data_IF_697910478093
#
_entry.id   IF_697910478093
#
_cell.length_a   1.000
_cell.length_b   1.000
_cell.length_c   1.000
_cell.angle_alpha   90.00
_cell.angle_beta   90.00
_cell.angle_gamma   90.00
#
_symmetry.space_group_name_H-M   'P 1'
#
loop_
_entity.id
_entity.type
_entity.pdbx_description
1 polymer ?
#
# COMPACT_ATOMS: atom_id res chain seq x y z
N UNK A 1 4.14 18.43 17.51
CA UNK A 1 2.93 18.86 16.83
C UNK A 1 1.92 17.81 17.06
N UNK A 2 1.15 17.37 18.29
CA UNK A 2 0.58 16.34 18.41
C UNK A 2 -0.61 16.53 16.91
N UNK A 3 -0.71 15.12 16.01
CA UNK A 3 -1.60 14.25 15.14
C UNK A 3 -3.23 14.61 16.03
N UNK A 4 -4.48 15.55 15.89
CA UNK A 4 -5.50 15.14 16.66
C UNK A 4 -6.39 14.63 16.06
N UNK A 5 -6.39 13.07 16.55
CA UNK A 5 -7.12 11.85 15.12
C UNK A 5 -8.60 12.04 15.46
N UNK A 6 -8.80 13.23 16.71
CA UNK A 6 -10.26 12.89 16.85
C UNK A 6 -11.69 13.19 16.13
N UNK A 7 -11.03 13.78 15.06
CA UNK A 7 -11.83 14.56 13.78
C UNK A 7 -12.30 13.75 12.72
N UNK A 8 -11.79 11.89 12.78
CA UNK A 8 -12.26 11.01 11.86
C UNK A 8 -13.29 10.51 11.72
N UNK A 9 -14.13 10.59 13.32
CA UNK A 9 -14.84 9.50 13.22
C UNK A 9 -16.38 9.88 13.50
N UNK A 10 -16.87 10.84 12.78
CA UNK A 10 -18.44 11.45 12.71
C UNK A 10 -19.55 11.45 11.22
N UNK A 11 -18.64 10.97 10.19
CA UNK A 11 -19.35 10.82 8.86
C UNK A 11 -19.99 8.99 8.64
N UNK A 12 -21.23 8.94 8.92
CA UNK A 12 -21.75 7.86 8.60
C UNK A 12 -21.76 6.69 9.15
N UNK A 13 -22.66 6.22 9.91
CA UNK A 13 -22.83 5.24 10.29
C UNK A 13 -24.50 5.21 10.96
N UNK A 14 -25.39 5.18 9.52
CA UNK A 14 -26.24 4.43 10.08
C UNK A 14 -26.63 3.41 8.46
N UNK A 15 -26.87 2.26 8.57
CA UNK A 15 -27.97 1.62 8.60
C UNK A 15 -28.01 0.19 8.83
N UNK A 16 -28.40 -0.66 9.74
CA UNK A 16 -29.60 -2.37 10.23
C UNK A 16 -28.55 -3.13 10.12
N UNK A 17 -27.91 -4.07 11.08
CA UNK A 17 -29.17 -5.24 11.61
C UNK A 17 -28.96 -6.69 10.80
N UNK A 18 -28.03 -7.50 11.11
CA UNK A 18 -28.33 -8.71 10.81
C UNK A 18 -26.74 -9.66 10.87
N UNK A 19 -26.83 -10.98 11.55
CA UNK A 19 -25.94 -11.83 11.18
C UNK A 19 -24.48 -11.55 11.45
N UNK A 20 -24.25 -12.18 12.85
CA UNK A 20 -23.01 -13.06 13.28
C UNK A 20 -21.56 -13.17 12.49
N UNK A 21 -21.38 -11.65 12.63
CA UNK A 21 -19.63 -11.17 11.98
C UNK A 21 -18.71 -11.04 13.64
N UNK A 22 -17.30 -11.19 13.25
CA UNK A 22 -16.69 -10.59 14.00
C UNK A 22 -16.89 -9.06 13.95
N UNK A 23 -17.33 -8.43 14.19
CA UNK A 23 -17.01 -6.52 14.04
C UNK A 23 -16.09 -6.42 14.78
N UNK A 24 -14.76 -5.99 14.14
CA UNK A 24 -13.98 -5.46 14.86
C UNK A 24 -14.30 -3.96 15.13
N UNK A 25 -14.47 -4.18 16.37
CA UNK A 25 -14.98 -3.43 17.31
C UNK A 25 -14.46 -1.73 16.86
N UNK A 26 -14.74 -0.50 16.76
CA UNK A 26 -14.39 0.74 16.66
C UNK A 26 -13.37 0.72 17.85
N UNK A 27 -13.75 0.59 19.34
CA UNK A 27 -12.89 0.40 20.32
C UNK A 27 -11.66 -0.52 20.33
N UNK A 28 -11.65 -1.41 19.34
CA UNK A 28 -10.14 -2.29 19.06
C UNK A 28 -9.49 -1.34 18.21
N UNK A 29 -9.39 -0.45 17.16
CA UNK A 29 -8.67 0.53 15.83
C UNK A 29 -8.47 1.71 17.35
N UNK A 30 -9.50 2.05 18.23
CA UNK A 30 -8.51 3.01 18.93
C UNK A 30 -8.17 3.30 20.05
N UNK A 31 -7.97 1.57 20.56
CA UNK A 31 -7.04 1.40 21.47
C UNK A 31 -5.88 1.13 20.60
N UNK A 32 -5.49 0.36 19.68
CA UNK A 32 -4.85 0.26 18.84
C UNK A 32 -3.80 2.02 18.34
N UNK A 33 -4.66 2.75 18.11
CA UNK A 33 -4.20 4.32 17.66
C UNK A 33 -4.03 4.82 19.10
N UNK A 34 -4.24 4.64 20.04
CA UNK A 34 -4.10 5.16 21.18
C UNK A 34 -2.36 4.45 22.18
N UNK A 35 -2.51 3.30 21.97
CA UNK A 35 -1.15 2.63 21.88
C UNK A 35 0.11 3.01 20.81
N UNK A 36 -0.33 3.69 19.52
CA UNK A 36 0.30 4.23 18.79
C UNK A 36 0.66 5.29 18.82
N UNK A 37 -0.01 6.17 19.30
CA UNK A 37 -0.01 7.65 19.38
C UNK A 37 0.91 8.20 19.55
N UNK A 38 2.39 7.91 19.97
CA UNK A 38 3.51 8.27 19.76
C UNK A 38 4.39 7.72 19.15
N UNK A 39 4.11 6.74 18.18
CA UNK A 39 4.92 5.98 17.32
C UNK A 39 5.06 7.00 15.95
N UNK A 40 6.51 6.91 15.52
CA UNK A 40 6.33 8.34 14.17
C UNK A 40 5.84 7.50 12.96
N UNK A 41 5.85 6.06 12.97
CA UNK A 41 4.68 5.12 11.88
C UNK A 41 3.58 5.50 11.71
N UNK A 42 2.99 5.76 13.00
CA UNK A 42 1.67 5.81 12.83
C UNK A 42 1.18 6.73 11.82
N UNK A 43 1.37 7.85 11.57
CA UNK A 43 1.56 8.42 10.32
C UNK A 43 1.30 8.24 9.23
N UNK A 44 2.54 6.81 8.65
CA UNK A 44 2.76 5.97 7.57
C UNK A 44 1.28 4.96 7.59
N UNK A 45 0.85 4.48 8.71
CA UNK A 45 -0.15 3.58 8.81
C UNK A 45 -1.52 4.39 8.49
N UNK A 46 -1.21 5.48 9.19
CA UNK A 46 -2.82 6.26 8.74
C UNK A 46 -3.05 6.67 7.22
N UNK A 47 -1.62 6.79 6.85
CA UNK A 47 -1.76 7.60 4.78
C UNK A 47 -2.25 5.91 3.74
N UNK A 48 -2.11 5.22 4.60
CA UNK A 48 -1.56 4.20 3.89
C UNK A 48 -3.11 3.50 3.94
N UNK A 49 -3.79 3.26 5.05
CA UNK A 49 -5.05 3.31 5.42
C UNK A 49 -6.04 3.87 4.70
N UNK A 50 -6.13 5.35 4.86
CA UNK A 50 -7.05 5.86 3.92
C UNK A 50 -7.06 6.08 2.13
N UNK A 51 -6.09 5.91 1.45
CA UNK A 51 -5.59 5.65 0.57
C UNK A 51 -6.11 4.26 0.08
N UNK A 52 -6.35 3.34 1.12
CA UNK A 52 -7.03 1.96 0.50
C UNK A 52 -8.32 1.95 1.02
N UNK A 53 -8.90 2.68 1.88
CA UNK A 53 -10.09 2.93 1.66
C UNK A 53 -10.78 4.14 1.04
N UNK A 54 -10.35 5.11 0.62
CA UNK A 54 -10.58 5.59 -0.70
C UNK A 54 -10.51 5.32 -1.69
N UNK A 55 -9.44 4.03 -2.28
CA UNK A 55 -9.37 3.59 -3.71
C UNK A 55 -10.80 2.61 -3.53
N UNK A 56 -11.09 1.84 -2.25
CA UNK A 56 -12.63 0.85 -2.72
C UNK A 56 -13.73 1.51 -2.80
N UNK A 57 -14.13 2.92 -2.43
CA UNK A 57 -14.96 3.54 -2.77
C UNK A 57 -14.95 4.41 -4.21
N UNK A 58 -14.03 4.14 -5.16
CA UNK A 58 -13.88 4.84 -5.88
C UNK A 58 -14.94 4.12 -7.46
N UNK A 59 -15.26 4.94 -8.37
CA UNK A 59 -16.05 4.12 -9.42
C UNK A 59 -15.25 3.06 -9.88
N UNK A 60 -15.78 1.77 -9.91
CA UNK A 60 -15.47 0.48 -10.63
C UNK A 60 -15.42 0.91 -12.10
N UNK A 61 -14.20 1.45 -12.90
CA UNK A 61 -13.49 1.23 -14.15
C UNK A 61 -13.40 0.32 -14.66
N UNK A 62 -14.41 -0.55 -15.47
CA UNK A 62 -14.37 -1.85 -16.01
C UNK A 62 -12.98 -2.26 -16.73
N UNK A 63 -12.79 -3.48 -16.33
CA UNK A 63 -11.90 -4.19 -16.90
C UNK A 63 -10.11 -4.43 -15.85
N UNK A 64 -10.40 -4.04 -14.98
CA UNK A 64 -9.67 -4.54 -13.95
C UNK A 64 -10.58 -5.88 -12.64
N UNK A 65 -10.06 -7.13 -12.79
CA UNK A 65 -10.92 -8.08 -12.55
C UNK A 65 -11.47 -7.46 -11.22
N UNK A 66 -12.21 -7.91 -11.32
CA UNK A 66 -13.59 -7.85 -9.56
C UNK A 66 -12.68 -8.46 -8.51
N UNK A 67 -12.28 -7.06 -7.67
CA UNK A 67 -12.17 -7.43 -6.47
C UNK A 67 -13.05 -7.46 -5.19
N UNK A 68 -13.80 -8.84 -5.13
CA UNK A 68 -14.77 -9.43 -4.43
C UNK A 68 -14.39 -9.17 -2.90
N UNK A 69 -14.27 -7.99 -2.44
CA UNK A 69 -14.09 -8.14 -1.03
C UNK A 69 -15.46 -8.94 -0.49
N UNK A 70 -15.49 -10.04 -0.63
CA UNK A 70 -16.28 -11.26 0.05
C UNK A 70 -15.27 -11.33 1.19
N UNK A 71 -16.30 -11.08 2.40
CA UNK A 71 -16.10 -11.47 3.95
C UNK A 71 -15.02 -12.51 4.30
N UNK A 72 -13.87 -12.91 3.63
CA UNK A 72 -13.07 -13.97 4.53
C UNK A 72 -12.37 -13.31 5.38
N UNK A 73 -12.15 -14.04 6.36
CA UNK A 73 -11.06 -14.01 8.12
C UNK A 73 -9.84 -13.65 7.78
N UNK A 74 -9.72 -12.51 6.68
CA UNK A 74 -8.27 -12.11 6.43
C UNK A 74 -7.63 -10.90 7.33
N UNK A 75 -6.60 -10.59 7.99
CA UNK A 75 -6.45 -9.37 8.69
C UNK A 75 -6.70 -8.03 8.11
N UNK A 76 -6.73 -7.34 8.47
CA UNK A 76 -7.41 -6.35 8.70
C UNK A 76 -6.42 -4.94 8.05
N UNK A 77 -6.66 -3.98 7.24
CA UNK A 77 -5.94 -3.01 6.77
C UNK A 77 -5.12 -2.78 7.64
N UNK A 78 -5.42 -2.47 8.86
CA UNK A 78 -4.43 -1.66 10.07
C UNK A 78 -3.84 -2.33 11.03
N UNK A 79 -4.02 -3.63 11.15
CA UNK A 79 -3.25 -4.79 11.89
C UNK A 79 -1.77 -4.61 10.35
N UNK A 80 -2.21 -5.40 9.28
CA UNK A 80 -1.13 -5.60 8.03
C UNK A 80 -0.11 -4.06 8.00
N UNK A 81 -1.08 -3.42 8.33
CA UNK A 81 0.07 -1.70 7.82
C UNK A 81 0.14 -0.71 9.26
N UNK A 82 0.12 -1.91 10.55
CA UNK A 82 0.93 -1.35 12.09
C UNK A 82 2.19 -1.07 11.49
N UNK A 83 2.29 0.35 12.91
CA UNK A 83 3.87 0.34 12.72
C UNK A 83 5.04 -0.76 13.26
N UNK A 84 4.32 -1.93 14.60
CA UNK A 84 5.12 -2.82 14.01
C UNK A 84 5.40 -4.17 12.71
N UNK A 85 4.75 -3.71 12.18
CA UNK A 85 4.39 -4.63 11.05
C UNK A 85 5.25 -3.97 9.84
N UNK A 86 5.16 -2.47 10.29
CA UNK A 86 5.88 -1.64 8.77
C UNK A 86 7.34 -2.02 9.12
N UNK A 87 7.65 -1.52 10.66
CA UNK A 87 9.41 -1.99 11.23
C UNK A 87 9.79 -3.34 10.52
N UNK A 88 9.01 -4.34 10.77
CA UNK A 88 9.37 -6.15 10.81
C UNK A 88 9.49 -5.99 9.03
N UNK A 89 8.96 -5.78 8.62
CA UNK A 89 8.58 -6.11 6.73
C UNK A 89 9.57 -4.67 6.22
N UNK A 90 9.54 -3.69 6.61
CA UNK A 90 10.99 -2.70 5.94
C UNK A 90 12.04 -3.50 6.38
N UNK A 91 12.58 -3.86 7.40
CA UNK A 91 13.47 -5.13 7.62
C UNK A 91 13.60 -6.39 7.12
N UNK A 92 13.09 -6.76 6.81
CA UNK A 92 12.78 -7.98 5.76
C UNK A 92 13.19 -7.42 4.44
N UNK A 93 12.46 -6.45 4.38
CA UNK A 93 12.88 -5.90 2.79
C UNK A 93 14.36 -5.55 2.64
N UNK A 94 14.82 -4.79 3.36
CA UNK A 94 16.46 -4.23 3.27
C UNK A 94 17.06 -5.33 3.11
N UNK A 95 16.76 -6.84 4.39
CA UNK A 95 17.97 -7.86 4.82
C UNK A 95 17.71 -9.17 3.39
N UNK A 96 16.75 -8.99 2.80
CA UNK A 96 16.19 -10.09 1.96
C UNK A 96 16.21 -9.94 0.52
N UNK A 97 15.48 -8.75 0.58
CA UNK A 97 15.22 -8.47 -1.79
C UNK A 97 16.47 -7.48 -2.08
N UNK A 98 16.16 -6.14 -1.10
CA UNK A 98 17.13 -5.12 -1.25
C UNK A 98 18.66 -5.82 -1.98
N UNK A 99 19.54 -6.84 -1.88
CA UNK A 99 20.80 -7.28 -2.34
C UNK A 99 20.22 -7.91 -3.82
N UNK A 100 19.20 -7.55 -4.38
CA UNK A 100 18.71 -7.97 -5.63
C UNK A 100 18.20 -7.32 -6.42
N UNK A 101 18.34 -5.95 -6.04
CA UNK A 101 17.58 -4.23 -6.79
C UNK A 101 17.75 -3.22 -5.69
N UNK A 102 19.20 -2.91 -5.90
CA UNK A 102 19.32 -1.76 -4.93
C UNK A 102 19.36 -0.62 -5.70
N UNK A 103 18.30 0.20 -5.83
CA UNK A 103 17.92 1.04 -6.35
C UNK A 103 17.39 2.40 -5.63
N UNK A 104 16.94 1.99 -4.03
CA UNK A 104 16.44 3.00 -3.29
C UNK A 104 17.96 2.87 -2.35
N UNK A 105 18.82 4.03 -1.86
CA UNK A 105 20.17 4.45 -1.59
C UNK A 105 19.43 4.01 -0.31
N UNK A 106 20.03 3.32 0.65
CA UNK A 106 19.46 2.63 2.11
C UNK A 106 20.07 4.07 3.02
N UNK A 107 21.48 4.10 3.19
CA UNK A 107 21.89 5.00 4.28
C UNK A 107 20.84 6.63 4.37
N UNK A 108 20.51 6.74 2.83
CA UNK A 108 20.02 8.17 2.59
C UNK A 108 17.98 7.68 2.74
N UNK A 109 17.45 6.36 3.26
CA UNK A 109 16.23 6.45 3.77
C UNK A 109 15.65 6.35 4.58
N UNK A 110 14.99 7.36 4.99
CA UNK A 110 14.50 8.13 5.88
C UNK A 110 12.67 7.16 5.88
N UNK A 111 12.16 6.32 6.55
CA UNK A 111 10.73 5.59 6.33
C UNK A 111 9.41 6.82 6.49
N UNK A 112 9.74 7.85 7.54
CA UNK A 112 8.94 8.95 7.93
C UNK A 112 9.08 9.71 6.84
N UNK A 113 10.09 10.48 5.89
CA UNK A 113 9.70 11.19 4.84
C UNK A 113 9.58 10.65 3.57
N UNK A 114 9.41 9.38 3.48
CA UNK A 114 9.15 8.56 2.41
C UNK A 114 7.61 8.25 2.28
N UNK A 115 7.03 8.79 0.30
CA UNK A 115 5.49 8.71 0.53
C UNK A 115 5.35 7.08 0.87
N UNK A 116 4.12 7.16 1.99
CA UNK A 116 3.54 6.12 1.92
C UNK A 116 2.96 4.60 1.42
N UNK A 117 3.27 5.10 -0.33
CA UNK A 117 2.93 4.11 -0.86
C UNK A 117 4.02 3.39 -1.48
N UNK A 118 5.07 4.03 -1.12
CA UNK A 118 6.80 3.60 -1.41
C UNK A 118 7.01 2.73 -0.35
N UNK A 119 5.84 3.24 0.68
CA UNK A 119 6.42 2.27 2.30
C UNK A 119 5.20 1.15 1.78
N UNK A 120 4.36 1.44 1.46
CA UNK A 120 3.53 0.16 1.34
C UNK A 120 4.05 -0.72 0.32
N UNK A 121 4.53 -0.84 -0.80
CA UNK A 121 4.73 -1.01 -1.71
C UNK A 121 6.10 -2.32 -1.02
N UNK A 122 7.29 -1.51 -0.42
CA UNK A 122 8.14 -1.93 0.59
C UNK A 122 7.96 -3.16 1.45
N UNK A 123 6.67 -2.91 2.03
CA UNK A 123 6.05 -3.69 2.83
C UNK A 123 5.20 -4.85 2.52
N UNK A 124 5.28 -5.19 1.35
CA UNK A 124 4.04 -5.78 0.64
C UNK A 124 5.38 -6.24 0.35
N UNK A 125 6.44 -6.29 -0.62
CA UNK A 125 8.02 -7.23 -0.58
C UNK A 125 8.46 -7.49 0.18
N UNK A 126 8.52 -6.92 1.27
CA UNK A 126 8.93 -7.66 2.80
C UNK A 126 8.45 -8.64 3.73
N UNK A 127 6.95 -8.43 3.47
CA UNK A 127 5.92 -9.36 3.88
C UNK A 127 6.52 -10.81 2.94
N UNK A 128 5.91 -10.62 1.55
CA UNK A 128 6.36 -12.29 1.00
C UNK A 128 7.54 -12.92 1.02
N UNK A 129 8.31 -12.17 1.72
CA UNK A 129 9.82 -12.61 1.83
C UNK A 129 10.12 -12.92 3.20
N UNK A 130 8.95 -12.85 4.37
CA UNK A 130 8.76 -13.57 5.40
C UNK A 130 9.04 -14.94 5.36
N UNK A 131 9.38 -15.51 6.62
CA UNK A 131 9.61 -16.76 7.33
C UNK A 131 8.51 -17.35 7.70
N UNK A 132 7.25 -16.40 8.39
CA UNK A 132 5.60 -16.74 8.46
C UNK A 132 5.14 -17.03 7.21
N UNK A 133 4.24 -18.31 7.27
CA UNK A 133 3.24 -18.32 6.23
C UNK A 133 2.44 -17.27 6.01
N UNK A 134 2.14 -17.10 7.30
CA UNK A 134 0.72 -15.72 7.64
C UNK A 134 1.24 -14.58 6.69
N UNK A 135 2.48 -14.16 7.11
CA UNK A 135 3.17 -12.43 6.70
C UNK A 135 2.90 -13.05 4.97
N UNK A 136 3.14 -13.86 4.67
CA UNK A 136 3.45 -14.11 3.05
C UNK A 136 1.76 -14.38 2.48
N UNK A 137 0.98 -15.13 3.25
CA UNK A 137 -0.57 -14.80 2.71
C UNK A 137 -0.60 -13.28 2.83
N UNK A 138 -0.59 -12.85 3.90
CA UNK A 138 -1.17 -11.19 4.12
C UNK A 138 -0.63 -10.47 2.83
N UNK A 139 0.29 -10.91 2.26
CA UNK A 139 1.25 -9.69 1.61
C UNK A 139 0.66 -10.16 0.29
N UNK A 140 -0.27 -11.26 0.07
CA UNK A 140 -0.79 -11.75 -1.27
C UNK A 140 -2.47 -10.73 -1.07
N UNK A 141 -2.62 -10.89 -0.25
CA UNK A 141 -4.25 -10.41 0.36
C UNK A 141 -4.07 -8.67 -0.30
N UNK A 142 -3.38 -8.17 0.30
CA UNK A 142 -2.94 -6.49 -0.20
C UNK A 142 -2.37 -6.05 -1.40
N UNK A 143 -1.45 -6.95 -2.02
CA UNK A 143 -0.77 -6.43 -3.19
C UNK A 143 -1.60 -5.87 -4.50
N UNK A 144 -2.77 -6.58 -4.74
CA UNK A 144 -3.53 -5.84 -5.45
C UNK A 144 -3.86 -4.92 -5.45
N UNK A 145 -4.20 -4.55 -4.37
CA UNK A 145 -4.96 -2.86 -3.40
C UNK A 145 -3.76 -1.87 -3.41
N UNK A 146 -2.65 -2.57 -3.22
CA UNK A 146 -1.32 -1.79 -3.58
C UNK A 146 -0.84 -1.51 -4.79
N UNK A 147 -0.71 -2.21 -5.65
CA UNK A 147 -0.74 -2.27 -6.86
C UNK A 147 -1.78 -1.26 -7.14
N UNK A 148 -2.74 -1.13 -7.21
CA UNK A 148 -3.85 -0.28 -7.59
C UNK A 148 -3.63 1.22 -7.33
N UNK A 149 -3.19 1.45 -5.77
CA UNK A 149 -2.82 2.77 -5.32
C UNK A 149 -1.54 3.07 -6.21
N UNK A 150 -0.67 2.61 -6.25
CA UNK A 150 0.71 2.77 -6.99
C UNK A 150 0.31 3.16 -8.59
N UNK A 151 -0.52 2.64 -9.26
CA UNK A 151 -0.69 2.96 -10.84
C UNK A 151 -2.18 4.08 -10.56
N UNK A 152 -2.49 4.04 -10.16
CA UNK A 152 -3.40 5.19 -10.13
C UNK A 152 -3.27 6.53 -9.84
N UNK A 153 -1.70 6.44 -8.97
CA UNK A 153 -1.04 7.58 -8.53
C UNK A 153 -0.14 8.23 -9.72
N UNK A 154 0.40 7.21 -10.46
CA UNK A 154 1.29 7.43 -11.41
C UNK A 154 0.48 8.12 -12.77
N UNK A 155 -1.10 7.25 -13.16
CA UNK A 155 -1.52 7.89 -14.13
C UNK A 155 -2.18 8.64 -14.06
N UNK A 156 -2.27 9.61 -12.92
CA UNK A 156 -2.67 10.73 -12.91
C UNK A 156 -1.84 12.11 -12.93
N UNK A 157 -0.27 11.33 -12.91
CA UNK A 157 0.21 12.61 -12.97
C UNK A 157 1.04 12.24 -14.94
N UNK A 158 0.74 11.23 -15.49
CA UNK A 158 0.36 11.17 -16.90
C UNK A 158 -0.52 12.19 -17.51
N UNK A 159 -1.84 12.16 -16.91
CA UNK A 159 -2.72 13.03 -17.05
C UNK A 159 -3.21 14.54 -17.14
N UNK A 160 -2.19 15.09 -16.44
CA UNK A 160 -2.07 16.56 -16.46
C UNK A 160 -0.79 17.09 -15.72
N UNK A 161 -0.73 18.77 -15.95
CA UNK A 161 0.47 19.20 -15.15
C UNK A 161 0.53 19.15 -13.35
N UNK A 162 1.28 18.00 -13.10
CA UNK A 162 0.98 17.84 -12.09
C UNK A 162 2.79 17.96 -12.02
N UNK A 163 2.74 19.47 -10.90
CA UNK A 163 4.22 19.67 -11.02
C UNK A 163 4.41 19.25 -9.84
N UNK A 164 5.09 17.43 -10.02
CA UNK A 164 5.83 16.43 -8.94
C UNK A 164 6.95 16.72 -8.47
N UNK A 165 7.89 16.90 -7.98
CA UNK A 165 8.88 17.14 -7.19
C UNK A 165 9.59 15.57 -8.12
N UNK A 166 10.73 15.67 -8.51
CA UNK A 166 11.54 14.94 -9.28
C UNK A 166 11.94 13.67 -8.29
N UNK A 167 12.14 14.21 -7.25
CA UNK A 167 12.59 12.76 -6.15
C UNK A 167 11.38 12.50 -5.46
N UNK A 168 9.77 12.87 -5.50
CA UNK A 168 8.91 12.13 -5.50
C UNK A 168 8.41 10.96 -6.33
N UNK A 169 8.44 11.59 -7.40
CA UNK A 169 8.63 11.00 -8.74
C UNK A 169 9.17 10.10 -8.92
N UNK A 170 10.84 9.70 -8.40
CA UNK A 170 11.45 8.95 -8.60
C UNK A 170 10.97 7.69 -7.80
N UNK A 171 10.52 7.97 -6.07
CA UNK A 171 10.26 7.42 -5.63
C UNK A 171 8.57 6.61 -5.67
N UNK A 172 7.65 7.38 -6.51
CA UNK A 172 6.99 6.48 -6.83
C UNK A 172 7.05 5.57 -7.81
N UNK A 173 8.00 5.71 -9.36
CA UNK A 173 8.70 5.16 -9.69
C UNK A 173 9.27 3.78 -9.30
N UNK A 174 10.01 3.53 -7.97
CA UNK A 174 10.15 2.93 -7.64
C UNK A 174 9.41 2.24 -6.68
N UNK A 175 8.19 2.71 -6.30
CA UNK A 175 6.76 1.92 -5.55
C UNK A 175 6.23 1.14 -7.11
N UNK A 176 6.10 1.98 -8.20
CA UNK A 176 6.09 1.03 -9.63
C UNK A 176 6.71 -0.43 -9.62
N UNK A 177 7.77 -0.16 -9.76
CA UNK A 177 8.85 -1.05 -10.00
C UNK A 177 8.74 -2.65 -8.88
N UNK A 178 8.88 -2.17 -7.78
CA UNK A 178 8.51 -3.10 -6.73
C UNK A 178 7.08 -3.62 -7.03
N UNK A 179 5.92 -3.34 -7.28
CA UNK A 179 4.77 -4.25 -7.30
C UNK A 179 4.98 -4.36 -8.92
N UNK A 180 5.55 -4.13 -9.94
CA UNK A 180 5.55 -5.06 -11.21
C UNK A 180 6.97 -6.50 -10.87
N UNK A 181 7.58 -6.20 -10.16
CA UNK A 181 8.58 -7.24 -9.81
C UNK A 181 7.56 -8.59 -8.56
N UNK A 182 7.04 -7.99 -7.61
CA UNK A 182 5.82 -8.77 -6.99
C UNK A 182 4.97 -9.54 -7.62
N UNK A 183 4.14 -8.68 -8.42
CA UNK A 183 3.53 -9.51 -9.63
C UNK A 183 3.66 -10.10 -10.49
N UNK A 184 5.30 -9.89 -10.86
CA UNK A 184 5.43 -10.89 -12.01
C UNK A 184 6.15 -12.46 -11.24
N UNK A 185 6.43 -12.07 -9.97
CA UNK A 185 7.07 -13.60 -9.22
C UNK A 185 6.01 -13.86 -8.60
N UNK A 186 5.06 -13.20 -7.73
CA UNK A 186 4.07 -14.11 -6.54
C UNK A 186 2.77 -13.76 -7.02
N UNK A 187 2.06 -12.99 -8.40
CA UNK A 187 0.99 -13.02 -8.83
C UNK A 187 0.22 -13.61 -9.22
N UNK A 188 -1.34 -13.66 -9.54
CA UNK A 188 -1.86 -14.46 -10.42
C UNK A 188 -1.09 -14.24 -12.25
N UNK A 189 -1.93 -15.56 -13.03
CA UNK A 189 -2.07 -14.97 -14.54
C UNK A 189 -1.97 -14.22 -14.80
N UNK A 190 -3.02 -13.53 -14.18
CA UNK A 190 -3.87 -12.11 -14.94
C UNK A 190 -3.29 -11.23 -14.28
N UNK A 191 -2.42 -11.16 -13.06
CA UNK A 191 -1.83 -10.21 -12.58
C UNK A 191 -0.57 -9.89 -13.33
N UNK A 192 0.30 -10.93 -13.84
CA UNK A 192 1.29 -11.16 -14.22
C UNK A 192 1.26 -10.61 -15.87
N UNK A 193 -0.18 -10.60 -16.47
CA UNK A 193 -0.95 -10.60 -18.33
C UNK A 193 -1.21 -8.81 -17.64
N UNK A 194 -1.80 -8.53 -16.50
CA UNK A 194 -1.91 -6.97 -16.25
C UNK A 194 -0.63 -6.15 -16.37
N UNK A 195 0.69 -6.62 -15.61
CA UNK A 195 1.38 -6.08 -15.49
C UNK A 195 2.01 -5.95 -17.04
N UNK A 196 2.46 -7.28 -17.81
CA UNK A 196 3.14 -6.85 -18.69
C UNK A 196 2.32 -5.67 -20.15
N UNK A 197 1.32 -6.02 -19.86
CA UNK A 197 0.35 -5.37 -20.87
C UNK A 197 0.02 -3.61 -20.94
N UNK A 198 -0.27 -3.73 -19.35
CA UNK A 198 -0.91 -1.90 -19.08
C UNK A 198 0.28 -1.42 -18.08
N UNK A 199 0.51 -2.02 -17.05
CA UNK A 199 1.57 -1.46 -15.96
C UNK A 199 2.59 -1.03 -16.35
N UNK A 200 3.35 -1.70 -17.02
CA UNK A 200 4.42 -1.45 -17.27
C UNK A 200 5.05 -0.47 -18.07
N UNK A 201 3.88 -0.70 -19.29
CA UNK A 201 3.43 0.69 -20.59
C UNK A 201 3.66 2.06 -19.62
N UNK A 202 2.45 1.87 -19.10
CA UNK A 202 2.33 3.17 -18.27
C UNK A 202 3.67 4.01 -16.96
N UNK A 203 4.42 2.34 -16.48
CA UNK A 203 5.83 3.16 -15.76
C UNK A 203 6.66 3.86 -16.85
N UNK A 204 6.96 2.81 -18.22
CA UNK A 204 8.04 3.54 -19.02
C UNK A 204 7.65 4.47 -19.83
N UNK A 205 5.77 5.06 -19.95
CA UNK A 205 5.59 6.18 -20.21
C UNK A 205 5.92 6.95 -19.17
N UNK A 206 5.45 7.55 -17.55
CA UNK A 206 5.89 7.92 -16.79
C UNK A 206 7.44 8.48 -16.79
N UNK A 207 8.29 7.44 -16.93
CA UNK A 207 10.08 8.04 -17.12
C UNK A 207 9.98 8.55 -17.46
N UNK A 208 9.59 8.13 -18.75
CA UNK A 208 10.04 9.65 -19.76
C UNK A 208 9.77 10.79 -20.03
N UNK A 209 8.72 11.43 -19.12
CA UNK A 209 8.66 12.50 -18.73
C UNK A 209 9.28 13.01 -17.50
N UNK A 210 9.77 11.63 -16.58
CA UNK A 210 10.45 12.52 -15.51
C UNK A 210 12.18 12.61 -16.00
N UNK A 211 12.87 12.35 -17.10
CA UNK A 211 14.03 12.52 -17.88
C UNK A 211 13.97 13.92 -19.16
N UNK A 212 12.76 14.35 -19.41
CA UNK A 212 12.85 15.56 -20.63
C UNK A 212 12.75 16.70 -18.70
#
# INVERSE_FOLDING_TARGET
MSVNLAHYTLGDMALEGGNGFPTVHATDIMDCLETWANDPLATKTVEIVQAVETSAHGPKVDGSGVFDHSSSPGVSCIDFFSPPQLRKFLDIYWKKWYPNWPTIHRPLFDPLRTPSILIAAMTIMGACHSTTSQDCADSKLWANVVEKLVFDELEQIKGGPCEVDRRNMIKLLQAACIMCIYQHWNGTNSSKKRIRRQRFVTLVSVSNYATN
#
